data_IF_952554130073
#
_entry.id   IF_952554130073
#
_cell.length_a   1.000
_cell.length_b   1.000
_cell.length_c   1.000
_cell.angle_alpha   90.00
_cell.angle_beta   90.00
_cell.angle_gamma   90.00
#
_symmetry.space_group_name_H-M   'P 1'
#
loop_
_entity.id
_entity.type
_entity.pdbx_description
1 polymer ?
#
# COMPACT_ATOMS: atom_id res chain seq x y z
N UNK A 1 -14.08 -8.86 -27.14
CA UNK A 1 -14.48 -7.33 -27.96
C UNK A 1 -14.78 -6.53 -27.32
N UNK A 2 -16.26 -6.27 -26.68
CA UNK A 2 -16.55 -5.49 -25.95
C UNK A 2 -15.75 -4.73 -24.63
N UNK A 3 -15.12 -5.95 -23.98
CA UNK A 3 -14.72 -5.66 -22.90
C UNK A 3 -13.24 -4.78 -23.40
N UNK A 4 -12.46 -5.39 -24.58
CA UNK A 4 -10.96 -4.82 -24.97
C UNK A 4 -11.44 -2.84 -25.10
N UNK A 5 -12.98 -2.86 -25.63
CA UNK A 5 -12.98 -1.84 -26.19
C UNK A 5 -13.00 -1.28 -24.61
N UNK A 6 -14.09 -1.41 -23.88
CA UNK A 6 -13.69 -0.63 -22.60
C UNK A 6 -12.76 -0.68 -21.87
N UNK A 7 -11.82 -1.75 -21.58
CA UNK A 7 -11.09 -1.65 -20.86
C UNK A 7 -9.72 -0.41 -21.34
N UNK A 8 -9.89 -0.66 -23.04
CA UNK A 8 -8.56 0.93 -23.37
C UNK A 8 -9.58 1.93 -23.10
N UNK A 9 -10.47 2.08 -23.46
CA UNK A 9 -11.17 3.02 -23.39
C UNK A 9 -11.68 3.84 -21.95
N UNK A 10 -10.83 3.21 -20.83
CA UNK A 10 -11.16 3.70 -19.72
C UNK A 10 -9.41 3.77 -19.08
N UNK A 11 -8.18 2.67 -19.93
CA UNK A 11 -7.29 3.19 -19.90
C UNK A 11 -6.97 4.64 -20.71
N UNK A 12 -7.47 5.15 -21.71
CA UNK A 12 -7.43 6.23 -22.27
C UNK A 12 -8.36 7.59 -21.38
N UNK A 13 -9.09 7.39 -21.05
CA UNK A 13 -9.97 7.98 -19.99
C UNK A 13 -9.19 8.19 -19.03
N UNK A 14 -8.70 7.47 -18.29
CA UNK A 14 -7.92 7.73 -17.16
C UNK A 14 -6.19 8.62 -17.15
N UNK A 15 -5.74 8.21 -18.11
CA UNK A 15 -4.38 8.43 -18.98
C UNK A 15 -4.75 10.60 -18.83
N UNK A 16 -6.37 10.80 -19.25
CA UNK A 16 -6.90 11.78 -19.20
C UNK A 16 -7.36 12.52 -18.30
N UNK A 17 -7.55 11.91 -17.47
CA UNK A 17 -7.98 12.52 -15.68
C UNK A 17 -7.12 12.25 -14.75
N UNK A 18 -5.65 11.48 -15.30
CA UNK A 18 -4.96 11.45 -14.30
C UNK A 18 -4.18 12.75 -14.52
N UNK A 19 -3.78 13.77 -13.58
CA UNK A 19 -2.97 14.82 -13.77
C UNK A 19 -2.30 14.63 -14.07
N UNK A 20 -1.18 14.66 -15.43
CA UNK A 20 0.07 14.54 -15.67
C UNK A 20 0.99 15.76 -13.90
N UNK A 21 1.74 14.83 -13.59
CA UNK A 21 1.89 15.32 -12.00
C UNK A 21 1.63 16.67 -11.95
N UNK A 22 0.65 17.04 -11.53
CA UNK A 22 0.20 18.01 -10.92
C UNK A 22 1.14 19.00 -10.42
N UNK A 23 1.40 20.15 -11.15
CA UNK A 23 2.11 21.14 -10.21
C UNK A 23 1.43 21.66 -9.35
N UNK A 24 1.03 21.50 -8.34
CA UNK A 24 0.79 22.82 -7.37
C UNK A 24 1.83 23.72 -7.25
N UNK A 25 1.40 24.96 -7.74
CA UNK A 25 2.52 26.34 -8.11
C UNK A 25 2.91 26.57 -6.41
N UNK A 26 3.96 25.90 -5.82
CA UNK A 26 4.76 26.86 -4.94
C UNK A 26 6.48 26.32 -5.48
N UNK A 27 7.43 27.74 -4.99
CA UNK A 27 8.46 27.74 -4.73
C UNK A 27 9.72 26.75 -4.29
N UNK A 28 9.08 26.03 -3.29
CA UNK A 28 9.59 24.92 -2.76
C UNK A 28 9.51 23.35 -3.47
N UNK A 29 7.75 23.30 -3.89
CA UNK A 29 7.92 22.00 -4.90
C UNK A 29 8.70 21.74 -5.51
N UNK A 30 8.76 22.70 -6.35
CA UNK A 30 9.83 22.78 -7.87
C UNK A 30 10.75 22.17 -7.56
N UNK A 31 11.53 23.04 -6.66
CA UNK A 31 13.08 22.90 -6.14
C UNK A 31 13.46 21.51 -6.04
N UNK A 32 12.25 20.80 -5.14
CA UNK A 32 12.63 19.78 -4.63
C UNK A 32 12.51 18.53 -5.54
N UNK A 33 11.36 18.90 -6.79
CA UNK A 33 11.10 17.97 -7.79
C UNK A 33 12.60 18.01 -8.76
N UNK A 34 12.90 19.42 -8.99
CA UNK A 34 14.11 19.20 -9.76
C UNK A 34 15.00 18.75 -8.82
N UNK A 35 15.57 18.79 -7.66
CA UNK A 35 16.81 18.16 -7.25
C UNK A 35 16.92 16.69 -7.38
N UNK A 36 15.80 15.96 -7.30
CA UNK A 36 15.67 15.05 -7.59
C UNK A 36 14.81 14.07 -8.88
N UNK A 37 15.31 14.96 -9.63
CA UNK A 37 14.53 14.78 -11.22
C UNK A 37 15.57 13.53 -11.82
N UNK A 38 16.50 13.64 -11.80
CA UNK A 38 17.30 12.20 -12.25
C UNK A 38 16.87 11.11 -11.75
N UNK A 39 16.22 10.60 -10.63
CA UNK A 39 15.92 9.67 -10.11
C UNK A 39 14.39 9.36 -10.46
N UNK A 40 13.37 10.44 -10.51
CA UNK A 40 12.09 9.94 -11.05
C UNK A 40 11.96 9.33 -11.75
N UNK A 41 10.67 8.32 -11.28
CA UNK A 41 10.27 7.20 -12.50
C UNK A 41 9.56 7.67 -13.40
N UNK A 42 9.83 6.60 -14.51
CA UNK A 42 9.40 7.25 -15.39
C UNK A 42 7.47 6.35 -16.18
N UNK A 43 7.23 6.63 -15.62
CA UNK A 43 5.39 6.60 -15.49
C UNK A 43 4.88 5.91 -17.14
N UNK A 44 5.30 6.48 -18.12
CA UNK A 44 4.62 6.73 -19.39
C UNK A 44 5.39 5.33 -19.80
N UNK A 45 6.61 5.10 -20.11
CA UNK A 45 7.26 3.99 -20.42
C UNK A 45 6.48 2.89 -20.06
N UNK A 46 6.47 2.97 -18.44
CA UNK A 46 5.96 1.87 -17.98
C UNK A 46 4.45 1.44 -18.51
N UNK A 47 3.71 2.75 -18.27
CA UNK A 47 2.13 2.19 -18.45
C UNK A 47 1.89 1.67 -20.26
N UNK A 48 2.88 2.54 -20.91
CA UNK A 48 2.92 1.94 -22.13
C UNK A 48 3.34 0.33 -22.37
N UNK A 49 4.30 -0.08 -21.48
CA UNK A 49 4.79 -1.41 -21.80
C UNK A 49 3.80 -2.51 -21.12
N UNK A 50 2.96 -1.85 -19.94
CA UNK A 50 1.45 -2.33 -18.98
C UNK A 50 0.47 -2.58 -20.13
N UNK A 51 0.06 -1.90 -20.92
CA UNK A 51 -0.78 -1.67 -21.63
C UNK A 51 -0.95 -3.41 -22.61
N UNK A 52 0.61 -3.10 -23.22
CA UNK A 52 1.00 -4.02 -24.25
C UNK A 52 1.22 -5.25 -23.84
N UNK A 53 2.01 -5.61 -22.63
CA UNK A 53 1.48 -6.95 -22.02
C UNK A 53 0.05 -7.69 -21.51
N UNK A 54 -0.88 -6.66 -20.91
CA UNK A 54 -2.17 -6.68 -20.97
C UNK A 54 -2.84 -7.43 -22.38
N UNK A 55 -2.53 -6.71 -23.57
CA UNK A 55 -3.09 -6.85 -24.95
C UNK A 55 -2.64 -8.12 -25.25
N UNK A 56 -1.64 -8.56 -25.41
CA UNK A 56 -0.95 -10.10 -25.54
C UNK A 56 -1.29 -11.16 -24.40
N UNK A 57 -1.51 -10.64 -23.76
CA UNK A 57 -2.17 -11.79 -22.49
C UNK A 57 -3.66 -12.35 -22.52
N UNK A 58 -4.52 -10.99 -23.39
CA UNK A 58 -5.94 -10.80 -23.81
C UNK A 58 -5.99 -12.03 -24.87
N UNK A 59 -4.87 -11.39 -26.05
CA UNK A 59 -5.34 -12.32 -27.04
C UNK A 59 -4.37 -14.08 -27.18
N UNK A 60 -3.71 -14.32 -26.02
CA UNK A 60 -3.02 -15.94 -25.98
C UNK A 60 -2.76 -15.86 -25.02
N UNK A 61 -3.36 -15.77 -23.88
CA UNK A 61 -3.24 -15.82 -22.75
C UNK A 61 -4.21 -17.46 -22.20
N UNK A 62 -3.25 -18.45 -21.54
CA UNK A 62 -3.97 -19.71 -22.17
C UNK A 62 -4.10 -20.12 -20.10
N UNK A 63 -4.17 -18.94 -19.24
CA UNK A 63 -5.48 -19.64 -18.15
C UNK A 63 -6.70 -20.32 -17.91
N UNK A 64 -7.51 -19.68 -19.73
CA UNK A 64 -8.60 -20.44 -19.78
C UNK A 64 -8.98 -21.53 -19.70
N UNK A 65 -7.53 -22.14 -19.98
CA UNK A 65 -7.84 -23.98 -20.30
C UNK A 65 -7.45 -24.43 -18.85
N UNK A 66 -6.56 -23.84 -17.66
CA UNK A 66 -6.73 -24.59 -16.19
C UNK A 66 -7.81 -24.60 -15.82
N UNK A 67 -8.07 -26.24 -14.81
CA UNK A 67 -8.92 -25.65 -14.02
C UNK A 67 -8.41 -24.54 -12.70
N UNK A 68 -9.46 -24.71 -11.39
CA UNK A 68 -9.67 -23.66 -10.33
C UNK A 68 -8.24 -23.72 -9.21
N UNK A 69 -8.46 -25.47 -9.72
CA UNK A 69 -7.08 -25.81 -8.72
C UNK A 69 -5.58 -26.05 -9.09
N UNK A 70 -5.09 -25.91 -10.39
CA UNK A 70 -4.05 -25.90 -11.61
C UNK A 70 -4.06 -24.52 -11.75
N UNK A 71 -4.68 -22.95 -11.02
CA UNK A 71 -4.61 -21.91 -11.61
C UNK A 71 -4.20 -21.33 -10.05
N UNK A 72 -4.98 -21.75 -8.91
CA UNK A 72 -4.14 -21.63 -7.48
C UNK A 72 -2.70 -22.24 -7.05
N UNK A 73 -2.36 -23.08 -8.03
CA UNK A 73 -1.04 -24.03 -8.05
C UNK A 73 -0.37 -23.70 -8.32
N UNK A 74 -0.49 -22.38 -10.01
CA UNK A 74 0.19 -21.79 -10.50
C UNK A 74 0.80 -20.91 -10.43
N UNK A 75 -0.29 -20.27 -9.33
CA UNK A 75 0.28 -18.87 -8.39
C UNK A 75 1.09 -19.07 -7.39
N UNK A 76 0.54 -20.77 -6.19
CA UNK A 76 1.91 -20.37 -5.51
C UNK A 76 3.08 -21.24 -6.04
N UNK A 77 3.59 -21.50 -6.89
CA UNK A 77 4.50 -22.13 -7.79
C UNK A 77 5.40 -21.01 -8.37
N UNK A 78 4.58 -19.91 -8.53
CA UNK A 78 5.28 -19.08 -9.45
C UNK A 78 5.77 -17.94 -7.90
N UNK A 79 4.86 -17.79 -6.89
CA UNK A 79 5.73 -17.08 -5.86
C UNK A 79 6.95 -17.88 -4.81
N UNK A 80 7.03 -19.15 -5.07
CA UNK A 80 7.84 -19.81 -4.56
C UNK A 80 9.11 -19.64 -5.45
N UNK A 81 8.69 -19.35 -6.96
CA UNK A 81 10.31 -19.40 -7.94
C UNK A 81 10.74 -17.95 -7.18
N UNK A 82 9.63 -16.97 -7.39
CA UNK A 82 9.77 -15.18 -6.61
C UNK A 82 10.51 -15.52 -5.77
N UNK A 83 10.09 -16.47 -4.85
CA UNK A 83 11.32 -16.09 -3.04
C UNK A 83 12.18 -16.56 -3.51
N UNK A 84 12.25 -17.68 -4.44
CA UNK A 84 13.76 -18.54 -4.80
C UNK A 84 14.77 -17.25 -5.71
N UNK A 85 14.18 -16.42 -6.44
CA UNK A 85 14.89 -15.45 -6.73
C UNK A 85 15.38 -14.20 -6.03
N UNK A 86 14.54 -14.05 -5.02
CA UNK A 86 15.07 -12.56 -4.44
C UNK A 86 15.86 -13.67 -3.29
N UNK A 87 16.10 -14.87 -2.75
CA UNK A 87 16.88 -15.51 -2.30
C UNK A 87 18.55 -15.49 -2.74
N UNK A 88 18.35 -16.01 -4.19
CA UNK A 88 19.35 -15.89 -4.42
C UNK A 88 20.11 -14.05 -4.93
N UNK A 89 19.16 -13.12 -5.12
CA UNK A 89 19.58 -11.82 -5.04
C UNK A 89 20.43 -11.46 -3.98
N UNK A 90 19.87 -11.67 -2.92
CA UNK A 90 20.68 -11.74 -1.44
C UNK A 90 21.35 -12.31 -0.99
N UNK A 91 21.60 -13.85 -1.62
CA UNK A 91 23.30 -14.48 -1.86
C UNK A 91 24.26 -13.70 -2.51
N UNK A 92 24.27 -13.31 -3.81
CA UNK A 92 24.88 -12.72 -4.69
C UNK A 92 25.10 -10.99 -3.64
N UNK A 93 24.13 -10.56 -3.21
CA UNK A 93 24.79 -9.11 -2.09
C UNK A 93 25.80 -9.64 -1.56
N UNK A 94 25.15 -10.48 -0.49
CA UNK A 94 26.32 -10.83 0.42
C UNK A 94 27.60 -11.57 0.20
N UNK A 95 27.77 -12.22 -1.25
CA UNK A 95 29.10 -12.20 -1.58
C UNK A 95 29.74 -11.14 -2.03
N UNK A 96 29.09 -9.89 -2.26
CA UNK A 96 29.94 -8.74 -2.77
C UNK A 96 30.29 -7.94 -1.53
N UNK A 97 29.60 -8.09 -0.76
CA UNK A 97 29.36 -7.36 0.56
C UNK A 97 31.24 -7.85 1.51
N UNK A 98 31.11 -8.79 1.26
CA UNK A 98 32.03 -9.79 2.27
C UNK A 98 33.96 -9.87 1.50
N UNK A 99 34.34 -8.64 2.43
CA UNK A 99 35.82 -7.80 2.36
C UNK A 99 36.49 -9.42 2.17
N UNK A 100 36.57 -10.69 2.70
CA UNK A 100 37.13 -11.90 2.33
C UNK A 100 37.21 -12.60 1.11
N UNK A 101 36.12 -12.12 0.21
CA UNK A 101 35.86 -12.59 -0.88
C UNK A 101 37.00 -11.94 -1.88
N UNK A 102 38.10 -12.67 -2.45
CA UNK A 102 39.25 -11.67 -3.53
C UNK A 102 38.53 -11.51 -4.55
N UNK A 103 37.94 -12.10 -5.16
CA UNK A 103 36.81 -12.48 -6.64
C UNK A 103 35.33 -12.48 -6.59
N UNK A 104 34.45 -11.29 -6.12
CA UNK A 104 33.36 -11.60 -6.07
C UNK A 104 32.38 -11.99 -7.07
N UNK A 105 33.01 -11.36 -8.40
CA UNK A 105 32.77 -11.77 -9.81
C UNK A 105 32.63 -13.34 -10.10
N UNK A 106 33.82 -14.40 -9.94
CA UNK A 106 34.17 -15.32 -9.92
C UNK A 106 33.30 -16.09 -8.92
N UNK A 107 33.49 -15.97 -8.02
CA UNK A 107 32.60 -16.52 -7.07
C UNK A 107 31.06 -16.32 -6.76
N UNK A 108 29.87 -15.49 -7.53
CA UNK A 108 29.11 -15.27 -7.64
C UNK A 108 28.48 -16.02 -9.09
N UNK A 109 28.87 -16.57 -9.54
CA UNK A 109 29.15 -16.60 -11.30
C UNK A 109 28.10 -17.61 -11.56
N UNK A 110 27.69 -18.47 -10.96
CA UNK A 110 26.58 -19.58 -10.60
C UNK A 110 25.47 -19.06 -10.54
N UNK A 111 25.55 -18.46 -8.94
CA UNK A 111 24.34 -17.73 -8.46
C UNK A 111 23.60 -16.85 -9.49
N UNK A 112 24.43 -15.76 -10.24
CA UNK A 112 23.82 -14.95 -11.28
C UNK A 112 23.18 -15.91 -12.34
N UNK A 113 24.03 -16.70 -13.25
CA UNK A 113 23.18 -17.75 -13.92
C UNK A 113 22.02 -18.07 -13.95
N UNK A 114 21.83 -19.06 -12.34
CA UNK A 114 20.89 -19.47 -12.04
C UNK A 114 19.30 -18.75 -11.81
N UNK A 115 20.13 -17.01 -10.93
CA UNK A 115 19.16 -15.88 -11.11
C UNK A 115 18.22 -15.50 -12.25
N UNK A 116 19.50 -15.45 -13.30
CA UNK A 116 18.92 -14.38 -14.70
C UNK A 116 18.11 -15.61 -15.64
N UNK A 117 18.43 -16.81 -15.28
CA UNK A 117 17.90 -17.72 -15.88
C UNK A 117 16.11 -17.73 -15.01
N UNK A 118 15.97 -18.10 -13.88
CA UNK A 118 14.69 -17.94 -12.94
C UNK A 118 13.98 -16.14 -13.23
N UNK A 119 14.67 -15.06 -13.88
CA UNK A 119 13.63 -14.26 -13.44
C UNK A 119 13.21 -13.95 -15.48
N UNK A 120 13.76 -14.60 -15.72
CA UNK A 120 13.17 -14.60 -17.61
C UNK A 120 12.51 -15.66 -17.20
N UNK A 121 12.04 -16.74 -16.89
CA UNK A 121 10.89 -17.94 -16.48
C UNK A 121 9.78 -16.87 -15.84
N UNK A 122 10.20 -16.30 -14.61
CA UNK A 122 9.30 -15.81 -14.25
C UNK A 122 8.72 -14.53 -15.18
N UNK A 123 9.39 -14.17 -15.71
CA UNK A 123 8.87 -12.90 -16.73
C UNK A 123 7.79 -13.12 -17.79
N UNK A 124 8.12 -14.26 -18.52
CA UNK A 124 7.26 -15.33 -18.94
C UNK A 124 5.94 -15.66 -18.68
N UNK A 125 6.02 -16.03 -17.18
CA UNK A 125 4.77 -16.64 -16.40
C UNK A 125 3.84 -15.31 -15.87
N UNK A 126 4.51 -14.49 -15.63
CA UNK A 126 4.07 -13.35 -15.09
C UNK A 126 2.46 -13.17 -15.62
N UNK A 127 2.27 -12.76 -16.68
CA UNK A 127 0.94 -12.53 -17.33
C UNK A 127 0.03 -12.89 -17.20
N UNK A 128 0.48 -14.51 -17.07
CA UNK A 128 -0.47 -15.88 -16.44
C UNK A 128 -0.77 -15.28 -15.48
N UNK A 129 0.17 -15.49 -14.14
CA UNK A 129 0.25 -15.54 -12.69
C UNK A 129 -1.20 -14.27 -11.90
N UNK A 130 -0.70 -12.80 -13.00
CA UNK A 130 -1.60 -11.49 -12.51
C UNK A 130 -3.20 -11.64 -13.29
N UNK A 131 -3.05 -12.82 -14.33
CA UNK A 131 -4.62 -13.06 -14.89
C UNK A 131 -5.40 -13.64 -14.30
N UNK A 132 -4.46 -15.05 -13.40
CA UNK A 132 -5.47 -16.15 -12.32
C UNK A 132 -5.61 -15.06 -11.04
N UNK A 133 -4.86 -14.14 -10.77
CA UNK A 133 -5.16 -13.89 -9.29
C UNK A 133 -5.79 -12.39 -9.72
N UNK A 134 -6.09 -11.54 -10.65
CA UNK A 134 -7.05 -10.66 -11.20
C UNK A 134 -8.55 -11.33 -11.69
N UNK A 135 -8.88 -12.98 -11.82
CA UNK A 135 -9.91 -13.27 -12.20
C UNK A 135 -10.52 -14.23 -10.46
N UNK A 136 -9.51 -14.20 -9.85
CA UNK A 136 -9.83 -15.02 -8.13
C UNK A 136 -10.55 -13.88 -7.36
N UNK A 137 -9.75 -12.38 -7.84
CA UNK A 137 -10.16 -11.64 -7.25
C UNK A 137 -11.86 -10.54 -7.83
N UNK A 138 -11.21 -10.71 -9.29
CA UNK A 138 -12.80 -10.09 -9.34
C UNK A 138 -13.85 -11.12 -9.08
N UNK A 139 -14.12 -12.28 -9.05
CA UNK A 139 -14.94 -13.42 -8.79
C UNK A 139 -16.09 -12.86 -7.44
N UNK A 140 -14.87 -12.92 -6.45
CA UNK A 140 -15.20 -12.16 -5.16
C UNK A 140 -16.22 -10.86 -5.25
N UNK A 141 -15.38 -10.12 -5.94
CA UNK A 141 -16.21 -8.77 -6.01
C UNK A 141 -17.31 -8.91 -7.03
N UNK A 142 -17.64 -9.75 -7.23
CA UNK A 142 -18.88 -9.78 -8.58
C UNK A 142 -19.83 -10.67 -7.49
N UNK A 143 -19.92 -11.67 -6.62
CA UNK A 143 -20.00 -12.24 -5.98
C UNK A 143 -20.52 -11.19 -4.23
N UNK A 144 -19.67 -10.20 -4.17
CA UNK A 144 -19.84 -9.45 -3.44
C UNK A 144 -21.22 -8.11 -3.89
N UNK A 145 -21.24 -8.18 -5.14
CA UNK A 145 -22.13 -7.46 -5.04
C UNK A 145 -21.86 -6.56 -6.33
N UNK A 146 -20.43 -6.56 -6.42
CA UNK A 146 -19.93 -5.22 -7.86
C UNK A 146 -19.81 -5.34 -9.27
N UNK A 147 -20.67 -6.80 -9.28
CA UNK A 147 -20.70 -6.77 -10.82
C UNK A 147 -21.71 -5.76 -11.99
N UNK A 148 -21.60 -5.76 -12.37
CA UNK A 148 -22.68 -5.35 -13.66
C UNK A 148 -23.00 -6.44 -15.03
N UNK A 149 -23.70 -7.17 -15.15
CA UNK A 149 -23.70 -7.91 -15.77
C UNK A 149 -22.72 -9.38 -15.54
N UNK A 150 -22.28 -9.69 -14.62
CA UNK A 150 -21.77 -10.06 -14.14
C UNK A 150 -20.08 -10.08 -14.43
N UNK A 151 -19.96 -8.74 -14.48
CA UNK A 151 -18.58 -8.29 -14.95
C UNK A 151 -18.60 -7.07 -14.17
N UNK A 152 -17.09 -6.36 -13.94
CA UNK A 152 -16.17 -5.68 -12.96
C UNK A 152 -16.29 -4.35 -14.13
N UNK A 153 -16.91 -3.14 -13.28
CA UNK A 153 -16.72 -2.00 -14.16
C UNK A 153 -16.29 -0.88 -12.99
N UNK A 154 -14.92 -0.16 -12.91
CA UNK A 154 -14.18 -1.07 -14.11
C UNK A 154 -13.47 -2.52 -13.86
N UNK A 155 -12.95 -3.00 -15.15
CA UNK A 155 -12.24 -3.96 -15.28
C UNK A 155 -11.31 -4.07 -14.53
N UNK A 156 -10.73 -5.57 -13.65
CA UNK A 156 -9.64 -5.64 -12.96
C UNK A 156 -8.23 -5.43 -14.05
N UNK A 157 -7.43 -4.60 -13.77
CA UNK A 157 -6.24 -4.87 -14.63
C UNK A 157 -4.91 -4.07 -13.65
N UNK A 158 -4.01 -5.42 -12.93
CA UNK A 158 -3.18 -4.94 -12.18
C UNK A 158 -1.67 -5.84 -12.43
N UNK A 159 -0.69 -5.04 -12.41
CA UNK A 159 0.79 -5.55 -13.29
C UNK A 159 2.16 -5.61 -11.92
N UNK A 160 2.50 -7.16 -11.69
CA UNK A 160 3.84 -6.95 -10.97
C UNK A 160 4.71 -5.67 -11.54
N UNK A 161 5.58 -5.23 -10.60
CA UNK A 161 6.59 -4.39 -10.73
C UNK A 161 7.38 -4.35 -10.15
N UNK A 162 8.57 -3.72 -10.05
CA UNK A 162 9.67 -3.24 -9.07
C UNK A 162 8.96 -1.48 -9.28
N UNK A 163 7.97 -1.36 -8.06
CA UNK A 163 7.62 -0.62 -7.55
C UNK A 163 8.12 0.76 -7.40
N UNK A 164 7.87 1.89 -7.72
CA UNK A 164 8.63 3.37 -7.30
C UNK A 164 8.46 3.40 -5.74
N UNK A 165 9.67 4.27 -5.12
CA UNK A 165 9.68 4.50 -3.93
C UNK A 165 9.12 6.02 -4.11
N UNK A 166 8.49 6.13 -2.61
CA UNK A 166 7.58 7.22 -2.95
C UNK A 166 8.60 8.59 -1.64
N UNK A 167 9.10 9.76 -2.28
CA UNK A 167 9.76 10.73 -1.33
C UNK A 167 8.45 11.31 -0.64
N UNK A 168 8.12 11.71 0.49
CA UNK A 168 6.88 12.34 1.44
C UNK A 168 7.58 13.46 1.51
N UNK A 169 7.47 14.62 2.21
CA UNK A 169 7.69 16.26 2.66
C UNK A 169 6.39 15.81 3.38
N UNK A 170 6.95 16.72 4.90
CA UNK A 170 5.64 17.39 5.70
C UNK A 170 6.68 18.47 6.37
N UNK A 171 6.13 19.63 6.32
CA UNK A 171 6.17 20.73 7.61
C UNK A 171 6.88 20.51 8.77
N UNK A 172 7.66 20.99 9.88
CA UNK A 172 8.22 20.64 10.60
C UNK A 172 7.28 20.85 12.36
N UNK A 173 6.63 21.67 11.66
CA UNK A 173 5.59 22.69 12.65
C UNK A 173 4.86 21.65 12.83
N UNK A 174 3.97 21.50 11.65
CA UNK A 174 3.06 20.08 11.54
C UNK A 174 2.50 19.12 10.77
N UNK A 175 1.82 18.17 11.11
CA UNK A 175 2.08 16.52 10.01
C UNK A 175 0.81 16.80 9.40
N UNK A 176 1.26 16.85 8.13
CA UNK A 176 0.73 17.33 7.02
C UNK A 176 1.25 16.66 5.48
N UNK A 177 1.23 16.02 4.32
CA UNK A 177 1.45 15.50 3.43
C UNK A 177 1.85 16.84 2.60
N UNK A 178 3.07 17.51 2.48
CA UNK A 178 3.15 18.76 1.49
C UNK A 178 3.53 18.44 0.00
N UNK A 179 4.39 16.99 -0.06
CA UNK A 179 5.14 16.78 -1.10
C UNK A 179 5.18 15.28 -1.34
N UNK A 180 4.47 15.03 -2.76
CA UNK A 180 4.98 13.44 -3.22
C UNK A 180 5.87 13.06 -4.37
N UNK A 181 6.96 12.75 -4.11
CA UNK A 181 7.24 12.24 -5.57
C UNK A 181 7.95 11.69 -5.87
N UNK A 182 7.75 10.53 -6.65
CA UNK A 182 7.76 9.03 -7.18
C UNK A 182 9.52 8.90 -7.56
N UNK A 183 10.01 8.23 -7.42
CA UNK A 183 11.72 7.90 -7.25
C UNK A 183 12.04 6.50 -7.68
N UNK A 184 12.99 6.03 -8.68
CA UNK A 184 13.30 4.54 -9.23
C UNK A 184 13.41 4.36 -7.42
N UNK A 185 13.48 2.33 -7.40
CA UNK A 185 14.26 1.79 -6.05
C UNK A 185 15.97 2.54 -6.01
N UNK A 186 15.71 3.16 -4.60
CA UNK A 186 17.61 3.66 -4.79
C UNK A 186 17.77 2.81 -3.09
N UNK A 187 19.48 2.86 -3.25
CA UNK A 187 19.67 2.13 -2.12
C UNK A 187 19.83 3.06 -0.69
N UNK A 188 20.07 2.55 0.30
CA UNK A 188 19.99 2.92 1.89
C UNK A 188 20.19 4.18 2.03
N UNK A 189 21.90 4.26 1.36
CA UNK A 189 22.88 5.36 1.33
C UNK A 189 22.27 6.32 0.80
N UNK A 190 21.67 6.09 -0.89
CA UNK A 190 20.96 7.43 -1.64
C UNK A 190 19.73 7.52 -0.52
N UNK A 191 19.02 7.22 -0.54
CA UNK A 191 17.84 7.44 0.20
C UNK A 191 18.32 8.11 1.51
N UNK A 192 19.10 7.79 2.31
CA UNK A 192 19.33 8.76 3.72
C UNK A 192 19.97 9.81 2.81
N UNK A 193 20.57 9.90 1.93
CA UNK A 193 21.87 11.11 1.88
C UNK A 193 20.61 12.44 1.08
N UNK A 194 19.62 11.55 0.30
CA UNK A 194 18.51 12.34 -0.67
C UNK A 194 17.84 13.05 0.92
N UNK A 195 17.09 12.56 1.95
CA UNK A 195 15.92 13.07 2.68
C UNK A 195 17.34 14.11 3.52
N UNK A 196 18.50 13.80 3.93
CA UNK A 196 19.22 14.96 4.75
C UNK A 196 19.68 16.37 3.64
N UNK A 197 19.57 15.93 2.48
CA UNK A 197 19.83 17.28 1.58
C UNK A 197 18.49 17.98 2.02
N UNK A 198 17.28 17.27 1.42
CA UNK A 198 16.13 18.01 0.95
C UNK A 198 15.40 18.52 3.06
N UNK A 199 15.87 17.31 4.27
CA UNK A 199 15.59 18.11 4.95
C UNK A 199 16.47 19.81 5.89
N UNK A 200 17.35 19.70 5.29
CA UNK A 200 18.44 20.73 5.71
C UNK A 200 17.91 21.88 4.64
N UNK A 201 18.08 21.50 3.63
CA UNK A 201 18.06 22.49 2.04
C UNK A 201 16.88 23.48 2.54
N UNK A 202 15.59 22.75 2.55
CA UNK A 202 13.87 23.09 2.32
C UNK A 202 13.30 23.17 3.89
N UNK A 203 14.30 23.09 5.07
CA UNK A 203 13.67 23.23 6.02
C UNK A 203 12.03 22.15 6.36
N UNK A 204 12.13 21.35 5.91
CA UNK A 204 11.08 20.04 6.16
C UNK A 204 11.44 18.98 6.97
N UNK A 205 10.12 18.25 6.78
CA UNK A 205 10.78 16.37 7.67
C UNK A 205 10.34 15.80 5.98
N UNK A 206 11.44 14.82 5.52
CA UNK A 206 11.64 13.66 4.32
C UNK A 206 11.31 12.87 4.69
N UNK A 207 10.65 11.73 3.82
CA UNK A 207 10.45 10.28 4.07
C UNK A 207 10.56 10.07 2.53
N UNK A 208 11.78 8.63 2.98
CA UNK A 208 11.75 8.01 1.36
C UNK A 208 10.98 6.80 1.55
N UNK A 209 10.33 6.36 1.11
CA UNK A 209 9.35 4.55 1.46
C UNK A 209 9.14 4.16 0.19
N UNK A 210 8.99 2.35 0.34
CA UNK A 210 8.77 1.65 -0.81
C UNK A 210 6.77 2.17 -0.79
N UNK A 211 6.46 2.02 -2.17
CA UNK A 211 4.85 1.91 -2.32
C UNK A 211 4.46 0.48 -2.16
N UNK A 212 3.24 0.03 -1.82
CA UNK A 212 2.53 -1.47 -2.10
C UNK A 212 2.07 -1.17 -3.28
N UNK A 213 1.30 -0.65 -3.91
CA UNK A 213 0.52 -0.23 -5.06
C UNK A 213 0.14 1.08 -5.51
N UNK A 214 0.01 1.37 -6.84
CA UNK A 214 -0.24 2.51 -7.69
C UNK A 214 -1.41 2.64 -8.36
N UNK A 215 -2.73 2.79 -7.81
CA UNK A 215 -4.19 2.63 -8.65
C UNK A 215 -3.84 2.82 -9.88
N UNK A 216 -2.94 3.11 -10.84
CA UNK A 216 -3.05 3.04 -12.08
C UNK A 216 -3.78 2.52 -12.92
N UNK A 217 -4.26 2.90 -14.15
CA UNK A 217 -4.81 1.72 -15.05
C UNK A 217 -4.29 0.89 -16.28
N UNK A 218 -3.16 -0.30 -16.29
CA UNK A 218 -3.31 -0.91 -15.48
C UNK A 218 -2.83 -0.54 -14.27
N UNK A 219 -2.98 -1.35 -12.46
CA UNK A 219 -2.55 -0.53 -11.56
C UNK A 219 -1.44 -1.16 -11.15
N UNK A 220 0.00 -0.59 -10.43
CA UNK A 220 1.06 -1.40 -10.39
C UNK A 220 1.16 -1.85 -9.26
N UNK A 221 1.58 -3.07 -8.89
CA UNK A 221 1.77 -3.55 -8.02
C UNK A 221 3.39 -4.23 -7.62
N UNK A 222 3.60 -3.86 -6.20
CA UNK A 222 4.69 -4.48 -5.79
C UNK A 222 5.10 -6.52 -6.03
N UNK A 223 5.97 -6.31 -7.03
CA UNK A 223 5.82 -7.64 -6.89
C UNK A 223 6.81 -8.54 -5.04
N UNK A 224 5.47 -9.02 -4.85
CA UNK A 224 5.68 -9.75 -3.59
C UNK A 224 5.93 -11.33 -3.64
N UNK A 225 6.06 -12.19 -2.73
CA UNK A 225 6.27 -13.46 -2.10
C UNK A 225 4.45 -13.80 -1.81
N UNK A 226 3.70 -12.86 -1.12
CA UNK A 226 2.72 -12.88 0.25
C UNK A 226 1.47 -12.89 -0.75
N UNK A 227 1.14 -14.15 -1.09
CA UNK A 227 -0.66 -14.09 -1.78
C UNK A 227 -1.52 -13.60 -0.97
N UNK A 228 -1.09 -13.52 0.65
CA UNK A 228 -2.64 -13.00 1.50
C UNK A 228 -2.36 -11.21 0.77
N UNK A 229 -0.79 -11.09 1.04
CA UNK A 229 -0.89 -9.13 1.47
C UNK A 229 -1.25 -8.77 -0.52
N UNK A 230 -0.80 -9.90 -1.63
CA UNK A 230 -1.68 -9.62 -2.80
C UNK A 230 -2.89 -9.40 -3.16
N UNK A 231 -3.77 -10.41 -2.45
CA UNK A 231 -5.15 -9.89 -2.47
C UNK A 231 -5.97 -9.09 -1.84
N UNK A 232 -4.80 -8.45 -0.73
CA UNK A 232 -5.81 -7.29 -0.49
C UNK A 232 -5.19 -6.24 -1.13
N UNK A 233 -3.85 -6.12 -1.69
CA UNK A 233 -3.86 -4.87 -2.87
C UNK A 233 -4.18 -4.97 -3.99
N UNK A 234 -4.37 -5.98 -4.43
CA UNK A 234 -5.51 -5.56 -5.84
C UNK A 234 -6.98 -5.47 -5.70
N UNK A 235 -7.87 -5.60 -4.76
CA UNK A 235 -8.57 -5.49 -4.37
C UNK A 235 -8.88 -3.79 -3.60
N UNK A 236 -8.22 -3.25 -2.92
CA UNK A 236 -7.58 -1.93 -2.21
C UNK A 236 -7.37 -0.99 -3.27
N UNK A 237 -6.49 -1.32 -4.85
CA UNK A 237 -6.22 -0.49 -5.97
C UNK A 237 -7.28 -0.49 -6.91
N UNK A 238 -7.94 -1.76 -7.08
CA UNK A 238 -9.55 -1.60 -8.03
C UNK A 238 -10.28 -0.69 -7.38
N UNK A 239 -10.46 -0.81 -5.86
CA UNK A 239 -11.32 0.38 -5.35
C UNK A 239 -11.38 1.52 -5.72
N UNK A 240 -9.45 1.80 -5.53
CA UNK A 240 -9.06 3.31 -5.97
C UNK A 240 -10.33 3.34 -7.47
N UNK A 241 -9.83 2.70 -8.60
CA UNK A 241 -10.45 2.84 -9.78
C UNK A 241 -11.79 2.88 -9.98
N UNK A 242 -12.94 2.28 -8.94
CA UNK A 242 -14.35 2.05 -8.63
C UNK A 242 -14.86 3.51 -8.19
N UNK A 243 -13.63 3.96 -7.34
CA UNK A 243 -13.97 5.23 -6.63
C UNK A 243 -13.74 6.59 -7.38
N UNK A 244 -13.18 6.45 -8.48
CA UNK A 244 -13.01 7.78 -9.20
C UNK A 244 -14.23 7.83 -10.15
N UNK A 245 -15.32 7.02 -10.15
CA UNK A 245 -16.59 7.51 -10.41
C UNK A 245 -17.60 8.00 -9.81
N UNK A 246 -16.82 7.97 -8.71
CA UNK A 246 -17.79 8.46 -7.34
C UNK A 246 -17.39 9.83 -6.76
N UNK A 247 -17.99 10.72 -5.72
CA UNK A 247 -17.48 12.09 -5.17
C UNK A 247 -16.14 11.66 -4.38
N UNK A 248 -16.06 10.52 -4.12
CA UNK A 248 -14.92 10.43 -2.71
C UNK A 248 -13.53 10.17 -3.56
N UNK A 249 -13.90 8.87 -4.80
CA UNK A 249 -12.44 9.08 -5.61
C UNK A 249 -12.10 10.40 -6.28
N UNK A 250 -13.12 11.58 -6.70
CA UNK A 250 -12.76 12.60 -7.58
C UNK A 250 -12.24 13.45 -6.68
N UNK A 251 -12.69 13.74 -4.95
CA UNK A 251 -12.14 14.92 -4.28
C UNK A 251 -11.02 14.28 -3.97
N UNK A 252 -10.20 13.18 -3.65
CA UNK A 252 -9.10 12.55 -3.58
C UNK A 252 -8.22 13.38 -4.84
N UNK A 253 -8.15 13.23 -5.60
CA UNK A 253 -7.50 13.66 -6.87
C UNK A 253 -7.67 15.57 -6.85
N UNK A 254 -8.47 16.05 -6.46
CA UNK A 254 -9.00 17.08 -6.39
C UNK A 254 -9.68 18.30 -5.81
N UNK A 255 -9.27 18.16 -4.29
CA UNK A 255 -9.31 18.81 -3.37
C UNK A 255 -8.11 19.80 -3.16
N UNK A 256 -8.58 20.76 -2.95
CA UNK A 256 -7.59 22.06 -2.77
C UNK A 256 -6.61 22.11 -1.41
N UNK A 257 -6.96 21.33 -0.40
CA UNK A 257 -5.85 20.97 0.53
C UNK A 257 -5.05 19.92 -0.43
N UNK A 258 -4.81 19.55 -1.21
CA UNK A 258 -3.97 18.82 -1.97
C UNK A 258 -4.09 17.51 -1.13
N UNK A 259 -2.52 16.70 -0.93
CA UNK A 259 -2.49 15.67 -0.47
C UNK A 259 -2.64 15.43 1.45
N UNK A 260 -3.63 16.19 1.27
CA UNK A 260 -3.70 16.57 3.07
C UNK A 260 -5.36 16.55 3.28
N UNK A 261 -6.28 16.08 2.17
CA UNK A 261 -7.50 16.78 2.35
C UNK A 261 -8.15 15.38 3.24
N UNK A 262 -9.38 15.70 4.03
CA UNK A 262 -10.06 15.01 4.41
C UNK A 262 -10.53 13.48 3.82
N UNK A 263 -10.79 13.75 2.64
CA UNK A 263 -11.12 12.86 1.18
C UNK A 263 -9.85 11.97 0.70
N UNK A 264 -8.55 12.63 0.99
CA UNK A 264 -7.47 11.43 0.43
C UNK A 264 -7.57 10.17 1.99
N UNK A 265 -7.37 10.73 3.20
CA UNK A 265 -7.71 10.06 4.38
C UNK A 265 -8.71 8.62 4.30
N UNK A 266 -10.08 9.78 4.22
CA UNK A 266 -11.36 9.12 4.15
C UNK A 266 -10.95 7.82 2.86
N UNK A 267 -10.80 7.91 1.88
CA UNK A 267 -10.28 7.30 0.56
C UNK A 267 -9.48 5.89 1.11
N UNK A 268 -7.93 6.55 1.68
CA UNK A 268 -7.48 5.15 2.02
C UNK A 268 -7.71 4.59 2.79
N UNK A 269 -8.20 4.98 3.81
CA UNK A 269 -8.83 4.27 5.11
C UNK A 269 -9.59 3.11 4.34
N UNK A 270 -10.54 3.66 3.93
CA UNK A 270 -11.79 2.89 3.04
C UNK A 270 -11.50 1.92 2.18
N UNK A 271 -10.27 2.27 1.53
CA UNK A 271 -9.89 1.10 0.31
C UNK A 271 -8.95 -0.10 1.52
N UNK A 272 -8.51 0.52 2.47
CA UNK A 272 -7.46 -0.48 3.02
C UNK A 272 -8.50 -1.60 4.10
N UNK A 273 -9.18 -0.89 4.70
CA UNK A 273 -10.35 -1.95 5.17
C UNK A 273 -10.91 -3.04 4.37
N UNK A 274 -11.75 -2.22 2.78
CA UNK A 274 -12.26 -3.23 1.94
C UNK A 274 -11.08 -4.00 1.28
N UNK A 275 -9.80 -4.02 1.50
CA UNK A 275 -9.01 -4.73 0.72
C UNK A 275 -8.46 -5.59 1.74
N UNK A 276 -8.46 -5.39 3.11
CA UNK A 276 -8.42 -6.60 3.90
C UNK A 276 -9.18 -7.88 4.00
N UNK A 277 -10.47 -7.26 4.06
CA UNK A 277 -11.98 -7.76 3.77
C UNK A 277 -11.91 -8.65 2.98
N UNK A 278 -11.95 -8.44 1.92
CA UNK A 278 -12.28 -9.00 0.41
C UNK A 278 -11.22 -9.94 -0.23
N UNK A 279 -9.84 -9.16 0.46
CA UNK A 279 -8.21 -10.57 0.75
C UNK A 279 -8.66 -11.97 1.44
N UNK A 280 -9.40 -11.55 2.51
CA UNK A 280 -9.60 -12.46 3.03
C UNK A 280 -10.44 -13.37 2.96
N UNK A 281 -11.64 -12.76 1.88
CA UNK A 281 -13.03 -13.80 1.63
C UNK A 281 -11.75 -14.73 0.34
N UNK A 282 -11.16 -13.93 -0.63
CA UNK A 282 -10.14 -14.25 -1.75
C UNK A 282 -9.53 -15.58 -1.16
N UNK A 283 -8.70 -15.67 0.02
CA UNK A 283 -7.67 -16.22 0.16
C UNK A 283 -9.12 -18.04 1.07
N UNK A 284 -10.19 -17.77 1.61
CA UNK A 284 -10.82 -18.62 2.11
C UNK A 284 -11.45 -19.35 1.15
N UNK A 285 -11.38 -18.85 -0.01
CA UNK A 285 -12.57 -19.33 -1.63
C UNK A 285 -10.95 -20.31 -1.87
N UNK A 286 -9.77 -19.47 -2.33
CA UNK A 286 -8.57 -20.32 -3.24
C UNK A 286 -7.30 -20.56 -2.64
N UNK A 287 -7.31 -20.12 -1.58
CA UNK A 287 -6.04 -20.27 -0.47
C UNK A 287 -6.52 -20.69 0.79
N UNK A 288 -7.40 -21.49 0.97
CA UNK A 288 -7.68 -21.53 2.66
C UNK A 288 -6.18 -22.07 3.54
N UNK A 289 -5.27 -22.71 3.39
CA UNK A 289 -4.68 -23.01 4.15
C UNK A 289 -3.48 -21.72 4.43
N UNK A 290 -3.49 -20.52 3.68
CA UNK A 290 -3.27 -19.09 4.06
C UNK A 290 -3.74 -18.20 4.86
N UNK A 291 -4.94 -18.23 5.13
CA UNK A 291 -5.87 -17.63 5.99
C UNK A 291 -5.61 -17.11 7.21
N UNK A 292 -5.70 -16.43 7.78
CA UNK A 292 -4.52 -16.32 9.01
C UNK A 292 -6.08 -16.49 9.90
N UNK A 293 -5.39 -17.31 11.18
CA UNK A 293 -6.26 -17.50 12.09
C UNK A 293 -7.02 -16.15 12.64
N UNK A 294 -8.18 -16.37 13.57
CA UNK A 294 -9.16 -15.30 13.48
C UNK A 294 -8.03 -15.04 14.90
N UNK A 295 -8.10 -13.20 14.95
CA UNK A 295 -7.47 -12.44 16.25
C UNK A 295 -8.61 -12.45 17.39
N UNK A 296 -8.49 -13.57 17.43
CA UNK A 296 -9.29 -13.03 18.96
C UNK A 296 -9.03 -12.21 20.04
N UNK A 297 -10.02 -11.69 20.34
CA UNK A 297 -9.34 -10.85 21.72
C UNK A 297 -9.32 -12.05 22.36
N UNK A 298 -8.39 -11.73 23.01
CA UNK A 298 -7.76 -13.20 24.26
C UNK A 298 -9.04 -13.24 25.01
N UNK A 299 -10.28 -13.35 25.09
CA UNK A 299 -10.94 -14.26 25.99
C UNK A 299 -9.99 -15.47 26.66
N UNK A 300 -9.64 -14.82 28.04
CA UNK A 300 -8.49 -15.51 28.91
C UNK A 300 -9.62 -16.98 29.43
N UNK A 301 -9.34 -17.65 28.79
CA UNK A 301 -9.67 -19.31 28.71
C UNK A 301 -9.13 -19.50 30.33
N UNK A 302 -9.47 -19.03 31.12
CA UNK A 302 -9.78 -20.21 33.05
C UNK A 302 -9.23 -20.85 32.49
N UNK A 303 -8.49 -21.69 32.17
CA UNK A 303 -7.52 -23.04 33.07
C UNK A 303 -6.99 -22.84 34.22
N UNK A 304 -7.25 -23.66 35.69
CA UNK A 304 -6.19 -23.26 36.65
C UNK A 304 -5.17 -23.86 36.84
N UNK A 305 -4.16 -23.11 36.09
CA UNK A 305 -2.76 -23.81 36.40
C UNK A 305 -1.91 -22.51 36.97
N UNK A 306 -0.90 -23.18 37.84
CA UNK A 306 -0.02 -23.10 39.09
C UNK A 306 0.65 -21.65 38.97
N UNK A 307 0.64 -20.55 39.47
CA UNK A 307 1.15 -19.49 39.60
C UNK A 307 2.64 -19.69 39.29
N UNK A 308 2.92 -18.88 37.70
CA UNK A 308 4.50 -18.46 37.67
C UNK A 308 4.31 -17.28 37.68
N UNK A 309 5.51 -16.69 38.29
CA UNK A 309 5.41 -14.99 37.88
C UNK A 309 5.19 -14.17 37.08
N UNK A 310 4.21 -13.30 37.12
CA UNK A 310 3.55 -12.68 35.65
C UNK A 310 4.79 -12.34 34.98
N UNK A 311 5.29 -13.00 33.35
CA UNK A 311 5.78 -12.10 32.80
C UNK A 311 5.62 -10.40 32.48
N UNK A 312 6.63 -9.83 32.16
CA UNK A 312 6.37 -8.19 32.20
C UNK A 312 5.31 -8.46 30.74
N UNK A 313 4.02 -7.66 31.08
CA UNK A 313 3.08 -7.41 29.70
C UNK A 313 4.11 -6.96 28.33
N UNK A 314 4.37 -7.51 27.51
CA UNK A 314 4.43 -7.59 26.08
C UNK A 314 3.99 -6.26 25.17
N UNK A 315 5.30 -5.61 24.88
CA UNK A 315 5.41 -4.59 24.14
C UNK A 315 3.83 -4.14 23.54
N UNK A 316 2.89 -3.30 23.78
CA UNK A 316 2.12 -2.91 22.73
C UNK A 316 2.54 -1.86 21.57
N UNK A 317 2.64 -2.11 20.62
CA UNK A 317 2.99 -1.54 19.43
C UNK A 317 2.14 -0.24 19.21
N UNK A 318 0.68 -0.65 19.28
CA UNK A 318 -0.55 0.04 18.61
C UNK A 318 -0.05 1.07 19.53
N UNK A 319 -0.42 0.47 20.79
CA UNK A 319 -0.15 1.89 22.36
C UNK A 319 0.81 2.97 22.14
N UNK A 320 2.08 2.22 22.13
CA UNK A 320 3.27 2.88 22.03
C UNK A 320 2.69 4.05 21.13
N UNK A 321 2.50 3.69 19.74
CA UNK A 321 2.25 4.35 18.33
C UNK A 321 1.81 5.62 18.44
N UNK A 322 0.45 5.40 19.03
CA UNK A 322 -0.50 6.36 19.63
C UNK A 322 -0.33 7.24 20.33
N UNK A 323 0.48 6.97 21.09
CA UNK A 323 0.80 7.48 23.00
C UNK A 323 2.11 8.48 21.97
N UNK A 324 3.35 8.27 21.03
CA UNK A 324 4.05 8.90 20.25
C UNK A 324 2.99 9.91 19.35
N UNK A 325 2.30 9.31 18.42
CA UNK A 325 1.12 10.46 17.74
C UNK A 325 0.76 11.40 18.53
N UNK A 326 0.48 10.91 19.73
CA UNK A 326 -0.58 12.12 20.67
C UNK A 326 0.78 12.80 20.74
N UNK A 327 1.78 12.07 21.76
CA UNK A 327 2.15 13.91 22.47
C UNK A 327 3.06 14.24 21.11
N UNK A 328 3.61 13.55 20.16
CA UNK A 328 4.47 14.66 18.89
C UNK A 328 3.23 15.88 18.36
N UNK A 329 2.02 15.26 18.30
CA UNK A 329 0.69 16.70 18.21
C UNK A 329 0.65 17.66 19.04
N UNK A 330 0.84 17.54 20.30
CA UNK A 330 0.88 18.42 21.73
C UNK A 330 2.40 19.23 21.91
N UNK A 331 3.28 18.50 21.16
CA UNK A 331 4.56 19.19 21.18
C UNK A 331 4.82 20.37 20.28
N UNK A 332 3.81 19.96 18.63
CA UNK A 332 4.06 20.41 17.81
C UNK A 332 2.90 21.79 17.96
N UNK A 333 1.61 21.36 18.31
CA UNK A 333 0.56 22.60 18.83
C UNK A 333 1.56 23.72 20.00
N UNK A 334 2.33 22.91 20.57
CA UNK A 334 2.84 24.04 21.48
C UNK A 334 4.15 24.87 20.85
N UNK A 335 4.88 24.67 19.95
CA UNK A 335 5.67 25.27 19.12
C UNK A 335 6.73 24.47 18.90
N UNK A 336 7.02 23.50 19.54
CA UNK A 336 8.05 22.82 20.36
C UNK A 336 8.60 22.01 19.31
N UNK A 337 8.99 22.18 18.18
CA UNK A 337 9.43 21.19 16.80
C UNK A 337 10.45 20.73 17.26
N UNK A 338 11.81 21.47 17.56
CA UNK A 338 12.73 20.40 18.21
C UNK A 338 12.76 19.53 19.09
N UNK A 339 11.69 19.22 19.96
CA UNK A 339 11.51 18.67 21.17
C UNK A 339 10.64 17.46 20.67
N UNK A 340 9.62 17.77 19.62
CA UNK A 340 9.10 16.92 19.22
C UNK A 340 9.49 15.80 17.98
N UNK A 341 10.65 16.37 17.55
CA UNK A 341 11.92 15.44 16.79
C UNK A 341 12.45 14.36 17.41
N UNK A 342 13.10 15.62 18.54
CA UNK A 342 13.77 14.40 19.57
C UNK A 342 12.74 13.03 20.13
N UNK A 343 11.78 13.39 20.71
CA UNK A 343 10.90 12.72 21.35
C UNK A 343 10.69 11.67 20.33
N UNK A 344 10.38 11.83 18.78
CA UNK A 344 10.03 10.63 17.87
C UNK A 344 11.52 10.19 17.93
N UNK A 345 12.84 10.62 17.75
CA UNK A 345 14.05 9.71 17.63
C UNK A 345 13.85 8.77 18.86
N UNK A 346 13.51 9.16 20.64
CA UNK A 346 13.40 8.82 21.17
C UNK A 346 12.32 7.12 21.34
N UNK A 347 11.51 7.49 20.61
CA UNK A 347 10.38 6.74 20.22
C UNK A 347 10.97 5.58 19.17
N UNK A 348 11.31 6.27 18.58
CA UNK A 348 12.00 4.75 17.05
C UNK A 348 12.76 3.67 18.28
N UNK A 349 13.74 4.56 18.71
CA UNK A 349 14.69 3.44 19.69
C UNK A 349 14.29 2.48 20.59
N UNK A 350 12.54 2.91 20.91
CA UNK A 350 12.10 2.30 22.06
C UNK A 350 11.51 1.42 21.27
N UNK A 351 11.29 1.45 19.97
CA UNK A 351 10.63 0.40 19.13
C UNK A 351 11.58 -0.63 18.53
N UNK A 352 12.88 -0.17 18.35
CA UNK A 352 14.09 -1.15 17.95
C UNK A 352 14.03 -1.69 19.17
N UNK A 353 14.35 -1.72 20.64
CA UNK A 353 14.55 -2.30 21.54
C UNK A 353 13.59 -3.52 21.86
N UNK A 354 12.31 -3.16 21.37
CA UNK A 354 10.99 -3.67 21.74
C UNK A 354 11.27 -4.94 20.00
N UNK A 355 12.19 -5.16 19.21
CA UNK A 355 12.06 -5.91 18.10
C UNK A 355 11.38 -5.07 16.57
N UNK A 356 11.04 -4.07 16.52
CA UNK A 356 10.57 -3.27 15.70
C UNK A 356 11.65 -2.38 14.75
N UNK A 357 12.30 -2.89 13.95
CA UNK A 357 13.26 -1.96 13.46
C UNK A 357 12.43 -1.13 12.50
N UNK A 358 11.74 0.39 12.92
CA UNK A 358 11.69 1.15 12.10
C UNK A 358 12.94 2.35 12.07
N UNK A 359 13.24 2.74 10.53
CA UNK A 359 14.26 3.33 10.10
C UNK A 359 13.75 4.71 10.73
N UNK A 360 12.74 6.13 10.24
CA UNK A 360 12.76 7.31 10.41
C UNK A 360 11.43 7.17 11.12
N UNK A 361 10.99 7.89 12.30
CA UNK A 361 10.08 8.35 12.79
C UNK A 361 10.25 10.06 12.68
N UNK A 362 9.07 11.06 11.98
CA UNK A 362 8.85 12.05 12.06
C UNK A 362 7.41 13.01 11.44
N UNK A 363 7.81 13.86 11.20
CA UNK A 363 6.35 14.00 10.54
C UNK A 363 5.68 13.64 9.63
N UNK A 364 7.09 13.18 8.42
CA UNK A 364 6.33 13.25 6.94
C UNK A 364 5.99 11.30 7.31
N UNK A 365 6.42 10.89 8.44
CA UNK A 365 6.12 9.24 8.63
C UNK A 365 4.08 9.25 9.06
N UNK A 366 4.50 10.35 9.61
CA UNK A 366 3.08 9.91 10.55
C UNK A 366 2.19 10.79 9.64
N UNK A 367 2.41 11.75 8.07
CA UNK A 367 1.76 12.42 7.17
C UNK A 367 0.84 10.93 6.18
N UNK A 368 2.16 10.19 6.22
CA UNK A 368 2.12 9.40 5.10
C UNK A 368 1.18 8.33 5.79
N UNK A 369 1.50 7.42 6.94
CA UNK A 369 1.46 6.12 7.30
C UNK A 369 -0.33 6.69 8.09
N UNK A 370 -0.26 8.22 8.57
CA UNK A 370 -1.90 8.17 9.35
C UNK A 370 -2.44 8.58 8.38
N UNK A 371 -3.01 8.27 6.81
CA UNK A 371 -3.55 8.59 5.61
C UNK A 371 -4.52 6.77 5.84
N UNK A 372 -3.58 5.71 6.61
CA UNK A 372 -4.25 4.29 6.49
C UNK A 372 -5.13 4.20 7.94
N UNK A 373 -6.09 5.05 8.36
CA UNK A 373 -6.07 4.83 10.08
C UNK A 373 -7.04 3.56 10.71
N UNK A 374 -7.65 2.91 9.43
CA UNK A 374 -8.99 1.97 10.47
C UNK A 374 -7.73 0.71 10.26
N UNK A 375 -6.61 0.55 9.76
CA UNK A 375 -6.04 -0.78 9.47
C UNK A 375 -4.24 -0.25 9.11
N UNK A 376 -4.26 0.31 8.84
CA UNK A 376 -2.38 0.39 8.66
C UNK A 376 -1.68 -0.01 9.36
N UNK A 377 -0.72 1.44 9.90
CA UNK A 377 -0.04 1.43 11.10
C UNK A 377 -0.93 1.09 12.33
N UNK A 378 -1.17 0.45 13.30
CA UNK A 378 -1.61 0.81 14.56
C UNK A 378 -1.64 1.75 15.60
N UNK A 379 -2.62 2.54 15.81
CA UNK A 379 -2.06 3.83 16.89
C UNK A 379 -1.61 4.99 15.80
N UNK A 380 -1.06 4.56 14.79
CA UNK A 380 -0.39 6.11 13.74
C UNK A 380 -1.61 6.90 13.49
N UNK A 381 -2.90 6.84 13.93
CA UNK A 381 -3.32 8.09 13.52
C UNK A 381 -3.88 9.05 14.81
N UNK A 382 -3.58 8.40 16.40
CA UNK A 382 -4.11 9.30 17.39
C UNK A 382 -5.23 9.58 17.81
N UNK A 383 -5.52 10.78 17.85
CA UNK A 383 -6.96 11.00 18.07
C UNK A 383 -7.77 11.61 17.34
N UNK A 384 -7.39 11.11 15.92
CA UNK A 384 -8.13 11.52 14.71
C UNK A 384 -9.24 10.31 14.65
N UNK A 385 -10.48 11.30 14.68
CA UNK A 385 -11.93 10.67 14.12
C UNK A 385 -12.17 9.49 13.27
N UNK A 386 -11.24 9.78 12.20
CA UNK A 386 -11.63 9.36 10.80
C UNK A 386 -10.98 8.02 10.97
N UNK A 387 -10.50 7.05 10.97
CA UNK A 387 -9.84 5.87 11.17
C UNK A 387 -11.68 4.87 11.78
N UNK A 388 -11.90 5.58 13.38
CA UNK A 388 -13.37 4.88 14.20
C UNK A 388 -14.50 5.07 13.13
N UNK A 389 -14.54 6.40 12.85
CA UNK A 389 -15.59 6.56 12.35
C UNK A 389 -16.03 5.77 10.93
N UNK A 390 -15.01 5.52 10.20
CA UNK A 390 -14.89 4.51 8.66
C UNK A 390 -15.24 2.69 9.27
N UNK A 391 -14.90 2.60 10.50
CA UNK A 391 -15.03 1.31 10.94
C UNK A 391 -16.19 0.93 11.74
N UNK A 392 -16.66 2.09 12.35
CA UNK A 392 -18.42 1.96 12.97
C UNK A 392 -19.25 1.78 11.37
N UNK A 393 -19.11 2.92 10.83
CA UNK A 393 -19.79 2.56 9.51
C UNK A 393 -19.85 1.13 9.08
N UNK A 394 -18.64 0.59 8.72
CA UNK A 394 -18.25 -0.63 8.10
C UNK A 394 -19.26 -1.91 9.62
N UNK A 395 -19.11 -1.71 10.41
CA UNK A 395 -19.76 -2.40 11.37
C UNK A 395 -21.33 -2.85 11.34
N UNK A 396 -22.10 -1.17 10.95
CA UNK A 396 -23.17 -1.54 10.55
C UNK A 396 -23.79 -1.28 9.51
N UNK A 397 -22.79 -1.63 8.63
CA UNK A 397 -23.05 -1.80 7.05
C UNK A 397 -23.23 -3.53 7.21
N UNK A 398 -24.86 -4.04 6.10
CA UNK A 398 -24.66 -5.43 6.18
C UNK A 398 -24.03 -5.91 4.95
N UNK A 399 -23.23 -5.36 4.12
CA UNK A 399 -22.69 -6.36 3.25
C UNK A 399 -21.12 -4.71 3.43
N UNK A 400 -20.15 -5.88 2.46
CA UNK A 400 -19.07 -4.74 1.91
C UNK A 400 -19.71 -3.65 0.78
N UNK A 401 -20.75 -4.22 -0.10
CA UNK A 401 -21.24 -3.03 -1.24
C UNK A 401 -21.62 -2.04 -0.44
N UNK A 402 -22.88 -2.28 0.51
CA UNK A 402 -23.49 -1.20 1.49
C UNK A 402 -22.62 -0.11 1.82
N UNK A 403 -21.61 -0.65 2.66
CA UNK A 403 -20.40 -0.38 2.99
C UNK A 403 -19.64 0.66 2.26
N UNK A 404 -19.22 0.47 0.73
CA UNK A 404 -18.70 1.10 0.05
C UNK A 404 -19.93 2.38 -0.65
N UNK A 405 -20.68 1.89 -1.34
CA UNK A 405 -22.22 2.54 -1.35
C UNK A 405 -22.32 3.56 -0.61
N UNK A 406 -22.30 3.48 0.61
CA UNK A 406 -22.16 4.57 1.65
C UNK A 406 -21.04 5.52 1.56
N UNK A 407 -19.88 4.67 1.57
CA UNK A 407 -18.77 5.39 1.89
C UNK A 407 -18.46 6.63 0.47
N UNK A 408 -18.65 5.79 -0.77
CA UNK A 408 -18.27 6.95 -1.92
C UNK A 408 -18.69 8.06 -2.37
N UNK A 409 -19.60 8.78 -1.06
CA UNK A 409 -20.33 10.03 -1.52
C UNK A 409 -19.55 10.68 -0.36
N UNK A 410 -18.83 10.17 0.72
CA UNK A 410 -18.55 11.07 1.91
C UNK A 410 -17.16 11.88 1.35
N UNK A 411 -16.58 13.25 1.55
CA UNK A 411 -15.83 13.61 1.26
C UNK A 411 -15.11 14.61 2.12
N UNK A 412 -15.80 14.60 3.62
CA UNK A 412 -15.62 15.31 4.42
C UNK A 412 -15.44 14.71 6.00
N UNK A 413 -14.64 14.81 6.76
CA UNK A 413 -14.95 14.27 8.12
C UNK A 413 -15.96 14.88 9.08
N UNK A 414 -16.93 16.06 8.67
CA UNK A 414 -17.92 16.51 8.85
C UNK A 414 -19.20 15.57 8.24
N UNK A 415 -18.98 14.98 7.29
CA UNK A 415 -19.99 14.42 6.65
C UNK A 415 -19.80 12.68 6.80
N UNK A 416 -18.74 12.36 7.14
CA UNK A 416 -18.60 10.80 7.95
C UNK A 416 -19.31 10.83 9.29
N UNK A 417 -18.95 12.01 9.99
CA UNK A 417 -19.28 12.27 11.39
C UNK A 417 -20.85 12.23 11.64
N UNK A 418 -21.28 12.90 10.61
CA UNK A 418 -23.03 13.02 10.57
C UNK A 418 -23.49 11.86 9.97
N UNK A 419 -22.56 11.05 9.25
CA UNK A 419 -23.35 9.58 8.83
C UNK A 419 -23.46 8.92 10.12
N UNK A 420 -22.24 8.52 10.81
CA UNK A 420 -22.37 7.62 12.23
C UNK A 420 -23.38 8.36 13.20
N UNK A 421 -24.06 9.26 13.15
CA UNK A 421 -24.68 9.96 13.98
C UNK A 421 -26.46 9.30 13.66
N UNK A 422 -26.43 9.53 12.33
CA UNK A 422 -27.93 8.92 11.62
C UNK A 422 -28.00 7.39 11.98
N UNK A 423 -26.80 6.56 11.70
CA UNK A 423 -27.32 5.31 12.27
C UNK A 423 -27.63 4.64 13.52
N UNK A 424 -26.55 5.61 14.66
CA UNK A 424 -26.87 5.76 15.94
C UNK A 424 -28.37 6.09 16.54
N UNK A 425 -29.37 6.57 15.76
CA UNK A 425 -30.50 7.20 16.03
C UNK A 425 -31.58 5.75 15.23
N UNK A 426 -31.27 5.25 14.54
CA UNK A 426 -32.42 3.72 13.84
C UNK A 426 -31.81 2.96 14.35
N UNK A 427 -31.55 2.12 15.95
CA UNK A 427 -32.59 1.63 16.87
C UNK A 427 -32.85 1.64 17.68
#
# INVERSE_FOLDING_TARGET
>A
MRYTIVLMLFAVLFVALFPRSSVLIGDKWQAIAWEVSPHQFDYIGWELNAIAAKADQLFFGQHAYMDEAQRSQFVRDYMADLAQAQQLEGQITAIYTDPTVSDPVAASVDLVNQRDALRADLAQRQSTAEAILEGQVAAVLVEQGFGQLGQLVPPMSMRFSRVPMLLITSPRDEIKLETSINLYPLPIDDITAIEAEIDQRYDVSSLIVPLGGIALYPAMIMETTSIRWITETFAHEWLHQYLLAFPLGLYYFTDSNGLSGDARTINETTCDLFGKELGRLVLERYYPDLVPPPVTPSAVEEQPQTKSPPEPPAFDFAATMNDTRVGVDELLAAGRVEEAEAFMDQQRQLFYENGYAIRKINQAYFAFYGGYQAGGVPGIAGEDPIGPAIQSIRAQSGDLHDFIVTMRTITSQEQLLAQNMTSDNTE
#
